data_IF_628340280760
#
_entry.id   IF_628340280760
#
_cell.length_a   1.000
_cell.length_b   1.000
_cell.length_c   1.000
_cell.angle_alpha   90.00
_cell.angle_beta   90.00
_cell.angle_gamma   90.00
#
_symmetry.space_group_name_H-M   'P 1'
#
loop_
_entity.id
_entity.type
_entity.pdbx_description
1 polymer ?
#
# COMPACT_ATOMS: atom_id res chain seq x y z
N UNK A 1 20.47 12.24 5.29
CA UNK A 1 20.90 12.50 4.07
C UNK A 1 19.48 13.49 3.53
N UNK A 2 19.91 14.24 2.61
CA UNK A 2 18.63 14.82 1.91
C UNK A 2 18.09 14.13 0.87
N UNK A 3 16.88 13.79 1.29
CA UNK A 3 15.82 12.70 0.64
C UNK A 3 14.96 12.44 1.69
N UNK A 4 15.33 12.12 2.97
CA UNK A 4 13.84 11.92 4.15
C UNK A 4 12.66 12.56 3.49
N UNK A 5 11.77 11.22 3.59
CA UNK A 5 10.33 11.56 3.55
C UNK A 5 9.90 11.68 5.34
N UNK A 6 9.80 13.06 5.63
CA UNK A 6 9.23 13.41 6.46
C UNK A 6 7.64 13.92 6.33
N UNK A 7 6.86 12.67 6.65
CA UNK A 7 5.53 12.59 6.80
C UNK A 7 4.99 12.60 8.22
N UNK A 8 4.41 13.71 8.65
CA UNK A 8 4.73 14.07 10.29
C UNK A 8 3.04 14.55 10.25
N UNK A 9 2.20 13.24 11.06
CA UNK A 9 0.51 13.90 11.35
C UNK A 9 -0.06 13.93 12.82
N UNK A 10 0.24 14.88 13.38
CA UNK A 10 -0.25 14.60 14.73
C UNK A 10 -1.85 14.46 15.04
N UNK A 11 -2.11 13.80 13.78
CA UNK A 11 -3.73 14.35 13.92
C UNK A 11 -4.41 12.82 13.11
N UNK A 12 -5.44 12.34 13.48
CA UNK A 12 -5.70 11.76 12.34
C UNK A 12 -6.10 11.32 11.02
N UNK A 13 -5.38 10.57 10.37
CA UNK A 13 -5.17 10.90 8.96
C UNK A 13 -6.06 9.53 8.01
N UNK A 14 -6.89 9.42 7.12
CA UNK A 14 -7.34 8.44 6.30
C UNK A 14 -6.45 8.26 5.00
N UNK A 15 -5.68 6.87 4.94
CA UNK A 15 -4.85 6.04 4.32
C UNK A 15 -4.40 6.71 3.35
N UNK A 16 -5.64 6.69 2.22
CA UNK A 16 -5.48 7.40 1.35
C UNK A 16 -4.83 8.57 1.09
N UNK A 17 -5.22 9.59 2.15
CA UNK A 17 -4.15 10.98 2.23
C UNK A 17 -2.99 10.64 2.41
N UNK A 18 -2.12 9.51 3.09
CA UNK A 18 -0.81 9.22 3.53
C UNK A 18 -0.63 8.71 1.82
N UNK A 19 -0.38 8.05 1.91
CA UNK A 19 -0.03 7.53 0.37
C UNK A 19 -0.11 8.41 -0.48
N UNK A 20 -1.21 8.83 -0.83
CA UNK A 20 -1.10 10.17 -1.97
C UNK A 20 0.38 11.15 -1.62
N UNK A 21 0.38 11.52 -0.88
CA UNK A 21 1.04 12.55 0.33
C UNK A 21 2.57 12.25 0.04
N UNK A 22 3.42 10.61 -0.07
CA UNK A 22 3.78 10.08 -0.35
C UNK A 22 4.34 10.19 -1.97
N UNK A 23 3.66 10.01 -2.60
CA UNK A 23 3.58 9.80 -3.55
C UNK A 23 4.03 11.36 -4.18
N UNK A 24 3.28 12.40 -4.15
CA UNK A 24 3.42 13.25 -4.02
C UNK A 24 4.92 14.03 -3.54
N UNK A 25 5.35 13.77 -2.50
CA UNK A 25 6.99 13.90 -1.81
C UNK A 25 7.94 13.29 -2.65
N UNK A 26 7.47 11.60 -3.09
CA UNK A 26 8.50 11.17 -4.14
C UNK A 26 8.61 11.69 -5.23
N UNK A 27 7.63 12.65 -5.76
CA UNK A 27 7.93 13.20 -6.97
C UNK A 27 7.34 12.30 -7.95
N UNK A 28 6.17 11.51 -7.77
CA UNK A 28 5.69 10.73 -8.74
C UNK A 28 4.14 11.35 -9.49
N UNK A 29 3.54 12.39 -8.15
CA UNK A 29 2.71 13.07 -8.88
C UNK A 29 3.66 14.50 -9.01
N UNK A 30 3.10 15.57 -10.09
CA UNK A 30 3.96 16.49 -10.39
C UNK A 30 2.97 17.42 -9.24
N UNK A 31 2.39 17.74 -9.05
CA UNK A 31 1.73 18.62 -8.16
C UNK A 31 0.87 18.26 -7.24
N UNK A 32 0.01 19.11 -6.65
CA UNK A 32 -1.19 18.48 -5.54
C UNK A 32 -2.54 18.37 -6.41
N UNK A 33 -2.62 19.25 -7.47
CA UNK A 33 -4.36 18.29 -8.54
C UNK A 33 -4.22 17.26 -8.67
N UNK A 34 -2.77 16.69 -9.27
CA UNK A 34 -2.80 15.23 -9.75
C UNK A 34 -2.97 14.26 -8.64
N UNK A 35 -2.44 14.75 -7.53
CA UNK A 35 -2.63 14.15 -5.91
C UNK A 35 -4.08 14.02 -5.61
N UNK A 36 -4.55 15.28 -5.84
CA UNK A 36 -5.89 14.71 -5.70
C UNK A 36 -7.02 14.78 -6.40
N UNK A 37 -6.91 14.69 -7.89
CA UNK A 37 -7.64 14.03 -8.32
C UNK A 37 -7.38 12.11 -8.33
N UNK A 38 -5.86 12.14 -8.23
CA UNK A 38 -6.17 10.45 -7.56
C UNK A 38 -6.74 9.89 -6.43
N UNK A 39 -6.74 10.54 -5.41
CA UNK A 39 -7.63 10.34 -4.71
C UNK A 39 -9.30 9.98 -4.68
N UNK A 40 -9.67 10.97 -5.40
CA UNK A 40 -11.18 10.93 -5.68
C UNK A 40 -11.44 9.83 -7.17
N UNK A 41 -10.74 9.42 -7.57
CA UNK A 41 -10.37 8.39 -8.96
C UNK A 41 -10.73 6.70 -8.32
N UNK A 42 -11.84 6.28 -8.32
CA UNK A 42 -12.22 5.17 -8.15
C UNK A 42 -11.18 4.07 -8.99
N UNK A 43 -10.82 4.37 -10.21
CA UNK A 43 -10.05 3.07 -11.08
C UNK A 43 -8.74 3.30 -10.54
N UNK A 44 -8.39 3.64 -9.60
CA UNK A 44 -6.54 4.02 -9.03
C UNK A 44 -6.91 3.62 -7.73
N UNK A 45 -7.99 4.37 -6.52
CA UNK A 45 -7.98 4.28 -5.76
C UNK A 45 -9.57 3.94 -4.72
N UNK A 46 -9.36 2.77 -3.92
CA UNK A 46 -10.41 2.30 -3.14
C UNK A 46 -10.52 2.60 -1.76
N UNK A 47 -11.20 3.78 -0.68
CA UNK A 47 -11.29 3.70 0.46
C UNK A 47 -11.41 2.24 0.92
N UNK A 48 -10.25 2.39 2.04
CA UNK A 48 -10.28 1.72 3.05
C UNK A 48 -11.26 1.56 4.15
N UNK A 49 -11.64 2.97 4.36
CA UNK A 49 -12.37 3.36 5.26
C UNK A 49 -11.94 3.63 6.77
N UNK A 50 -10.34 3.36 7.05
CA UNK A 50 -9.70 3.53 7.79
C UNK A 50 -8.67 4.47 8.28
N UNK A 51 -8.68 4.33 9.60
CA UNK A 51 -7.86 6.15 9.64
C UNK A 51 -6.59 5.91 10.75
N UNK A 52 -5.67 6.58 10.43
CA UNK A 52 -4.13 5.65 11.15
C UNK A 52 -3.69 7.18 11.84
N UNK A 53 -3.91 6.76 13.17
CA UNK A 53 -4.04 8.06 14.18
C UNK A 53 -2.20 9.32 14.05
N UNK A 54 -1.59 8.15 13.91
CA UNK A 54 0.41 8.66 14.34
C UNK A 54 0.60 7.77 12.97
N UNK A 55 1.12 8.22 12.21
CA UNK A 55 2.33 7.84 11.03
C UNK A 55 3.06 8.82 11.06
N UNK A 56 4.68 7.17 11.07
CA UNK A 56 5.74 7.82 11.07
C UNK A 56 6.71 6.82 10.26
N UNK A 57 8.04 7.06 9.34
CA UNK A 57 8.88 6.74 8.61
C UNK A 57 10.23 6.57 9.65
N UNK A 58 11.05 5.94 9.35
CA UNK A 58 12.14 5.73 9.43
C UNK A 58 13.32 6.58 8.77
N UNK A 59 13.84 7.28 9.24
CA UNK A 59 15.27 7.80 8.32
C UNK A 59 15.59 7.59 7.17
N UNK A 60 15.36 7.50 5.97
CA UNK A 60 16.39 6.62 5.01
C UNK A 60 15.38 5.23 4.35
N UNK A 61 13.90 5.52 5.23
CA UNK A 61 13.20 4.58 4.48
C UNK A 61 12.77 5.08 2.81
N UNK A 62 12.51 4.05 1.66
CA UNK A 62 11.58 4.37 0.72
C UNK A 62 10.48 5.08 0.53
N UNK A 63 9.47 6.03 -0.16
CA UNK A 63 8.59 5.78 -0.66
C UNK A 63 7.93 4.71 -1.09
N UNK A 64 8.76 3.80 -1.39
CA UNK A 64 7.88 2.22 -1.97
C UNK A 64 7.70 1.64 -0.71
N UNK A 65 8.72 1.34 0.01
CA UNK A 65 8.92 0.60 1.45
C UNK A 65 7.87 1.32 2.42
N UNK A 66 7.65 2.71 2.43
CA UNK A 66 6.87 3.34 3.18
C UNK A 66 4.89 2.92 3.10
N UNK A 67 4.86 2.93 1.63
CA UNK A 67 3.85 2.41 1.18
C UNK A 67 3.60 1.41 0.68
N UNK A 68 4.71 0.39 1.04
CA UNK A 68 4.11 -1.15 0.99
C UNK A 68 3.58 -1.51 3.11
N UNK A 69 3.91 -1.16 3.77
CA UNK A 69 3.84 -0.78 5.05
C UNK A 69 2.59 -0.46 5.23
N UNK A 70 1.76 0.93 4.80
CA UNK A 70 0.53 1.39 5.04
C UNK A 70 -0.38 0.45 3.93
N UNK A 71 0.00 -0.71 3.15
CA UNK A 71 -0.78 -1.38 2.29
C UNK A 71 -0.52 -2.08 3.55
N UNK A 72 -0.07 -3.14 3.86
CA UNK A 72 0.22 -4.40 4.88
C UNK A 72 -0.82 -3.98 6.18
N UNK A 73 -0.81 -2.55 6.49
CA UNK A 73 -1.91 -2.13 7.75
C UNK A 73 -3.42 -2.40 7.33
N UNK A 74 -3.86 -2.01 6.27
CA UNK A 74 -5.56 -2.31 5.73
C UNK A 74 -5.62 -3.24 4.67
N UNK A 75 -4.65 -4.30 4.62
CA UNK A 75 -4.82 -5.23 3.03
C UNK A 75 -5.47 -4.63 2.19
N UNK A 76 -4.13 -4.04 1.92
CA UNK A 76 -4.30 -3.01 0.03
C UNK A 76 -2.81 -4.13 -0.56
N UNK A 77 -3.43 -3.36 -2.14
CA UNK A 77 -2.16 -3.83 -2.56
C UNK A 77 -1.60 -2.40 -2.73
N UNK A 78 -1.10 -2.11 -3.08
CA UNK A 78 0.02 -1.00 -4.10
C UNK A 78 1.14 -1.72 -5.53
N UNK A 79 0.61 -0.89 -6.32
CA UNK A 79 1.60 -1.08 -7.88
C UNK A 79 0.76 -0.09 -8.84
N UNK A 80 2.28 -0.58 -10.16
CA UNK A 80 1.82 0.58 -10.80
C UNK A 80 0.79 -0.29 -12.02
N UNK A 81 -0.41 0.52 -12.82
CA UNK A 81 -0.24 -0.11 -14.26
C UNK A 81 0.57 0.15 -15.11
N UNK A 82 -0.25 -0.57 -16.36
CA UNK A 82 0.41 -0.25 -17.75
C UNK A 82 0.90 0.81 -18.43
N UNK A 83 0.36 1.81 -17.96
CA UNK A 83 0.68 3.52 -17.96
C UNK A 83 2.03 4.25 -17.33
N UNK A 84 1.72 3.18 -16.11
CA UNK A 84 2.63 4.35 -14.98
C UNK A 84 1.92 4.73 -14.17
N UNK A 85 0.28 4.76 -13.86
CA UNK A 85 -0.41 4.80 -13.12
C UNK A 85 -0.24 4.23 -11.36
N UNK A 86 0.00 5.20 -9.98
CA UNK A 86 -0.04 3.98 -8.94
C UNK A 86 -1.75 3.71 -8.67
N UNK A 87 -1.69 2.75 -8.30
CA UNK A 87 -2.72 1.72 -7.83
C UNK A 87 -2.60 1.08 -6.33
N UNK A 88 -3.91 2.12 -5.40
CA UNK A 88 -3.94 1.44 -4.13
C UNK A 88 -5.96 0.70 -3.93
N UNK A 89 -5.71 -0.39 -4.22
CA UNK A 89 -6.64 -1.55 -3.64
C UNK A 89 -6.83 -2.26 -2.78
N UNK A 90 -7.72 -3.15 -2.36
CA UNK A 90 -7.92 -3.95 -1.88
C UNK A 90 -6.90 -5.24 -2.18
N UNK A 91 -6.56 -6.46 -1.59
CA UNK A 91 -6.25 -7.35 -1.72
C UNK A 91 -7.36 -8.28 -2.81
N UNK A 92 -7.18 -8.29 -4.14
CA UNK A 92 -8.33 -9.84 -3.92
C UNK A 92 -8.87 -10.90 -3.49
N UNK A 93 -9.62 -11.07 -2.99
CA UNK A 93 -10.32 -12.42 -2.48
C UNK A 93 -10.33 -13.47 -2.71
N UNK A 94 -9.56 -14.71 -1.64
CA UNK A 94 -9.87 -15.67 -2.74
C UNK A 94 -11.35 -16.10 -3.21
N UNK A 95 -11.06 -16.65 -4.46
CA UNK A 95 -12.37 -16.37 -5.44
C UNK A 95 -12.81 -15.51 -6.39
N UNK A 96 -12.12 -14.90 -5.89
CA UNK A 96 -12.19 -13.40 -7.77
C UNK A 96 -11.50 -13.76 -8.50
N UNK A 97 -12.23 -13.73 -9.82
CA UNK A 97 -11.48 -14.14 -10.92
C UNK A 97 -10.53 -13.16 -11.09
N UNK A 98 -8.81 -13.19 -11.06
CA UNK A 98 -8.03 -12.22 -11.24
C UNK A 98 -7.97 -12.42 -12.32
N UNK A 99 -7.77 -13.18 -13.29
CA UNK A 99 -7.92 -12.99 -15.36
C UNK A 99 -8.43 -14.49 -15.27
N UNK A 100 -9.30 -14.42 -16.55
CA UNK A 100 -9.33 -16.02 -17.40
C UNK A 100 -8.39 -16.26 -18.50
N UNK A 101 -7.36 -16.59 -17.98
CA UNK A 101 -6.78 -17.36 -19.58
C UNK A 101 -7.04 -18.05 -20.17
N UNK A 102 -7.58 -17.45 -21.45
CA UNK A 102 -8.14 -18.76 -22.50
C UNK A 102 -7.11 -19.61 -22.13
N UNK A 103 -7.38 -20.80 -22.60
CA UNK A 103 -6.04 -22.03 -22.80
C UNK A 103 -5.13 -22.33 -24.32
N UNK A 104 -4.97 -21.09 -25.24
CA UNK A 104 -4.27 -21.02 -26.00
C UNK A 104 -2.75 -19.68 -25.56
N UNK A 105 -2.86 -19.75 -24.36
CA UNK A 105 -1.75 -18.23 -23.81
C UNK A 105 -0.67 -19.07 -22.97
N UNK A 106 -0.68 -19.94 -22.58
CA UNK A 106 0.29 -20.89 -21.93
C UNK A 106 0.83 -21.94 -22.08
N UNK A 107 2.18 -21.15 -22.08
CA UNK A 107 3.61 -22.23 -22.65
C UNK A 107 4.68 -22.87 -21.83
N UNK A 108 4.01 -21.99 -20.19
CA UNK A 108 5.09 -22.56 -18.94
C UNK A 108 4.26 -22.18 -17.88
N UNK A 109 3.91 -22.97 -17.05
CA UNK A 109 3.45 -22.77 -15.98
C UNK A 109 4.58 -23.15 -14.94
N UNK A 110 5.00 -22.37 -14.82
CA UNK A 110 6.19 -22.09 -13.17
C UNK A 110 5.36 -22.15 -11.86
N UNK A 111 5.10 -23.44 -11.89
CA UNK A 111 4.28 -23.51 -10.31
C UNK A 111 5.57 -23.68 -9.33
N UNK A 112 5.69 -22.77 -8.09
CA UNK A 112 6.99 -22.64 -7.53
C UNK A 112 6.53 -22.52 -5.95
N UNK A 113 6.73 -23.66 -5.45
CA UNK A 113 6.63 -23.64 -4.03
C UNK A 113 7.61 -23.43 -3.01
N UNK A 114 7.56 -22.51 -2.22
CA UNK A 114 8.72 -21.94 -1.02
C UNK A 114 8.60 -22.43 0.03
N UNK A 115 8.69 -23.67 0.16
CA UNK A 115 8.43 -24.25 1.48
C UNK A 115 9.51 -23.21 2.61
N UNK A 116 10.32 -22.67 2.62
CA UNK A 116 10.74 -21.96 3.30
C UNK A 116 10.17 -20.98 3.96
N UNK A 117 8.66 -20.23 3.67
CA UNK A 117 7.74 -19.71 4.09
C UNK A 117 6.46 -20.28 4.22
N UNK A 118 6.23 -21.56 4.54
CA UNK A 118 5.53 -22.24 5.58
C UNK A 118 5.80 -22.07 7.14
N UNK A 119 5.78 -21.37 7.64
CA UNK A 119 5.49 -21.48 8.95
C UNK A 119 4.75 -22.08 9.99
N UNK A 120 4.52 -23.09 10.69
CA UNK A 120 3.60 -23.80 11.18
C UNK A 120 3.10 -22.92 12.79
N UNK A 121 3.70 -22.03 12.49
CA UNK A 121 3.47 -21.02 14.05
C UNK A 121 4.15 -19.66 13.92
N UNK A 122 2.98 -18.43 13.76
CA UNK A 122 3.18 -17.47 13.97
C UNK A 122 2.77 -16.52 14.76
N UNK A 123 3.21 -15.84 15.68
CA UNK A 123 2.82 -14.81 16.77
C UNK A 123 3.01 -13.58 16.54
N UNK A 124 1.89 -13.22 16.63
CA UNK A 124 2.02 -11.74 16.07
C UNK A 124 1.99 -10.66 17.11
N UNK A 125 2.71 -9.76 17.89
CA UNK A 125 2.47 -9.09 19.32
C UNK A 125 2.13 -7.93 18.69
N UNK A 126 1.35 -7.32 18.99
CA UNK A 126 0.82 -5.96 19.31
C UNK A 126 1.50 -4.67 20.11
N UNK A 127 1.54 -3.67 20.13
CA UNK A 127 2.12 -2.78 21.13
C UNK A 127 0.87 -2.60 21.92
N UNK A 128 0.61 -2.73 23.20
CA UNK A 128 -0.37 -2.55 23.93
C UNK A 128 -0.02 -0.61 24.75
N UNK A 129 -1.02 -0.22 24.33
CA UNK A 129 -1.00 1.29 24.89
C UNK A 129 -1.87 1.26 26.72
N UNK A 130 -0.91 1.91 27.47
CA UNK A 130 -1.26 2.45 28.94
C UNK A 130 -2.78 3.34 28.64
N UNK A 131 -3.68 3.31 28.74
CA UNK A 131 -4.76 4.46 28.59
C UNK A 131 -4.33 5.35 30.00
N UNK A 132 -3.44 6.46 29.69
CA UNK A 132 -3.60 7.44 30.86
C UNK A 132 -4.82 8.02 31.58
N UNK A 133 -5.19 7.73 32.03
CA UNK A 133 -6.62 7.88 33.41
C UNK A 133 -6.38 9.58 33.81
#
# INVERSE_FOLDING_TARGET
>A
GTGNLEVYYFKTQIVENVVADILLNAGIFANTDERDAWIVNPDYVKATGDSIDRVWFNTGMSAFEAIRLLAEVVQYRFYFDYVGNPIFKPKASLGEEVDIFGGSDIEVESIEENIDEVYNNIIVLGEVRETLG
#
